data_IF_900527738219
#
_entry.id   IF_900527738219
#
_cell.length_a   1.000
_cell.length_b   1.000
_cell.length_c   1.000
_cell.angle_alpha   90.00
_cell.angle_beta   90.00
_cell.angle_gamma   90.00
#
_symmetry.space_group_name_H-M   'P 1'
#
loop_
_entity.id
_entity.type
_entity.pdbx_description
1 polymer ?
#
# COMPACT_ATOMS: atom_id res chain seq x y z
N UNK A 1 -18.94 12.71 -14.74
CA UNK A 1 -18.59 11.62 -14.14
C UNK A 1 -19.85 11.23 -14.07
N UNK A 2 -20.88 11.64 -14.68
CA UNK A 2 -22.21 10.45 -14.98
C UNK A 2 -21.96 9.84 -16.48
N UNK A 3 -20.82 10.24 -16.98
CA UNK A 3 -20.62 9.03 -18.42
C UNK A 3 -20.32 7.96 -17.71
N UNK A 4 -19.42 7.78 -16.61
CA UNK A 4 -18.63 6.17 -16.01
C UNK A 4 -19.88 5.81 -15.32
N UNK A 5 -21.17 6.21 -15.05
CA UNK A 5 -22.13 5.45 -14.47
C UNK A 5 -22.78 5.00 -15.38
N UNK A 6 -23.21 3.78 -15.86
CA UNK A 6 -24.05 3.19 -16.97
C UNK A 6 -24.35 1.61 -16.09
N UNK A 7 -25.78 0.86 -16.65
CA UNK A 7 -25.89 -0.13 -16.53
C UNK A 7 -25.88 -0.69 -17.78
N UNK A 8 -25.56 -2.09 -18.08
CA UNK A 8 -25.58 -2.54 -19.15
C UNK A 8 -26.51 -3.98 -19.20
N UNK A 9 -26.01 -4.63 -20.11
CA UNK A 9 -26.35 -6.56 -20.14
C UNK A 9 -25.13 -7.00 -19.59
N UNK A 10 -23.56 -6.57 -20.08
CA UNK A 10 -22.57 -6.89 -19.85
C UNK A 10 -21.85 -6.76 -18.40
N UNK A 11 -22.13 -5.13 -17.69
CA UNK A 11 -21.62 -4.89 -16.60
C UNK A 11 -22.25 -3.59 -15.89
N UNK A 12 -22.40 -3.59 -14.56
CA UNK A 12 -22.79 -2.73 -14.27
C UNK A 12 -21.77 -1.30 -13.54
N UNK A 13 -21.87 0.00 -13.50
CA UNK A 13 -20.80 0.79 -13.19
C UNK A 13 -21.54 1.76 -12.23
N UNK A 14 -21.08 2.35 -11.11
CA UNK A 14 -21.80 3.38 -10.30
C UNK A 14 -20.51 4.44 -9.91
N UNK A 15 -20.22 5.78 -10.34
CA UNK A 15 -18.87 6.44 -10.61
C UNK A 15 -19.25 7.76 -9.26
N UNK A 16 -18.51 8.04 -8.81
CA UNK A 16 -18.40 9.14 -7.58
C UNK A 16 -17.14 10.29 -7.41
N UNK A 17 -17.48 11.49 -7.63
CA UNK A 17 -16.00 11.96 -7.16
C UNK A 17 -16.25 12.43 -5.91
N UNK A 18 -14.94 12.77 -5.25
CA UNK A 18 -14.64 13.53 -3.94
C UNK A 18 -13.24 13.96 -4.39
N UNK A 19 -13.69 15.32 -4.73
CA UNK A 19 -12.43 16.09 -4.77
C UNK A 19 -11.23 16.17 -5.96
N UNK A 20 -10.55 15.18 -5.81
CA UNK A 20 -9.36 14.55 -6.85
C UNK A 20 -9.13 12.70 -6.48
N UNK A 21 -10.69 12.50 -6.25
CA UNK A 21 -10.32 10.96 -5.68
C UNK A 21 -11.59 10.43 -6.36
N UNK A 22 -11.44 9.50 -7.54
CA UNK A 22 -12.41 8.99 -8.16
C UNK A 22 -13.03 7.24 -6.96
N UNK A 23 -14.13 7.26 -6.88
CA UNK A 23 -14.87 6.17 -6.32
C UNK A 23 -15.45 5.45 -7.42
N UNK A 24 -15.58 3.93 -7.81
CA UNK A 24 -16.21 3.16 -8.95
C UNK A 24 -16.92 2.11 -8.53
N UNK A 25 -17.63 1.62 -8.22
CA UNK A 25 -18.39 0.27 -7.79
C UNK A 25 -18.62 -0.10 -9.14
N UNK A 26 -17.67 -1.52 -9.05
CA UNK A 26 -18.54 -2.49 -10.61
C UNK A 26 -19.30 -3.57 -10.77
N UNK A 27 -19.88 -3.98 -11.21
CA UNK A 27 -20.28 -5.66 -11.09
C UNK A 27 -20.73 -5.99 -12.41
N UNK A 28 -19.71 -6.93 -12.86
CA UNK A 28 -19.78 -7.94 -14.32
C UNK A 28 -20.59 -9.39 -14.49
N UNK A 29 -21.94 -9.39 -14.13
CA UNK A 29 -22.53 -10.56 -14.20
C UNK A 29 -21.41 -12.26 -14.81
N UNK A 30 -21.95 -12.75 -14.17
CA UNK A 30 -20.50 -14.60 -14.91
C UNK A 30 -20.68 -14.36 -16.52
N UNK A 31 -21.84 -14.10 -17.16
CA UNK A 31 -22.35 -14.49 -18.81
C UNK A 31 -22.28 -12.86 -19.43
N UNK A 32 -21.65 -11.99 -18.86
CA UNK A 32 -21.73 -10.87 -19.50
C UNK A 32 -20.43 -10.40 -19.83
N UNK A 33 -20.13 -9.92 -21.14
CA UNK A 33 -18.71 -9.98 -22.35
C UNK A 33 -17.83 -9.06 -21.04
N UNK A 34 -16.42 -9.87 -21.44
CA UNK A 34 -15.86 -9.47 -20.56
C UNK A 34 -15.04 -8.30 -21.68
N UNK A 35 -14.86 -8.46 -22.85
CA UNK A 35 -14.67 -7.16 -23.91
C UNK A 35 -15.29 -6.00 -23.62
N UNK A 36 -16.03 -5.85 -23.37
CA UNK A 36 -17.28 -4.34 -22.94
C UNK A 36 -16.74 -3.73 -21.43
N UNK A 37 -16.50 -5.11 -21.09
CA UNK A 37 -15.88 -4.71 -19.25
C UNK A 37 -15.04 -3.93 -19.34
N UNK A 38 -13.74 -4.64 -19.88
CA UNK A 38 -12.33 -4.47 -20.11
C UNK A 38 -12.22 -2.74 -20.84
N UNK A 39 -13.15 -2.37 -22.18
CA UNK A 39 -13.36 -1.43 -22.78
C UNK A 39 -13.38 -0.15 -21.87
N UNK A 40 -14.30 -0.37 -21.19
CA UNK A 40 -14.94 0.55 -20.31
C UNK A 40 -13.80 0.78 -19.27
N UNK A 41 -13.35 -0.19 -18.70
CA UNK A 41 -11.78 0.23 -17.69
C UNK A 41 -11.04 0.91 -18.21
N UNK A 42 -10.62 0.65 -19.72
CA UNK A 42 -9.55 1.13 -20.21
C UNK A 42 -9.81 3.01 -20.09
N UNK A 43 -11.20 3.14 -20.42
CA UNK A 43 -11.79 4.19 -20.96
C UNK A 43 -11.95 4.95 -19.55
N UNK A 44 -12.40 4.43 -18.60
CA UNK A 44 -12.63 5.02 -17.30
C UNK A 44 -10.82 5.54 -16.35
N UNK A 45 -9.98 4.39 -16.61
CA UNK A 45 -8.58 4.70 -16.50
C UNK A 45 -7.88 5.63 -17.15
N UNK A 46 -7.82 6.01 -18.87
CA UNK A 46 -7.59 6.88 -19.20
C UNK A 46 -8.03 8.48 -19.02
N UNK A 47 -9.48 8.29 -18.33
CA UNK A 47 -9.91 9.62 -17.86
C UNK A 47 -8.89 9.99 -16.94
N UNK A 48 -9.27 9.16 -15.68
CA UNK A 48 -8.54 9.14 -14.30
C UNK A 48 -7.18 9.56 -14.47
N UNK A 49 -6.43 9.30 -15.25
CA UNK A 49 -4.44 9.58 -15.52
C UNK A 49 -4.66 10.70 -16.28
N UNK A 50 -5.35 11.32 -17.37
CA UNK A 50 -5.50 11.99 -17.75
C UNK A 50 -5.98 13.29 -16.99
N UNK A 51 -6.39 13.55 -16.18
CA UNK A 51 -6.80 14.56 -14.80
C UNK A 51 -5.90 14.48 -13.74
N UNK A 52 -5.16 13.70 -13.84
CA UNK A 52 -4.21 12.96 -12.69
C UNK A 52 -5.23 12.99 -11.35
N UNK A 53 -6.27 11.83 -11.12
CA UNK A 53 -7.08 11.72 -9.95
C UNK A 53 -6.21 10.54 -9.75
N UNK A 54 -6.75 10.61 -8.22
CA UNK A 54 -6.83 9.14 -7.91
C UNK A 54 -8.08 8.34 -7.93
N UNK A 55 -7.56 6.70 -8.14
CA UNK A 55 -9.22 5.89 -8.06
C UNK A 55 -9.02 4.72 -7.61
N UNK A 56 -10.14 4.45 -6.65
CA UNK A 56 -10.49 3.03 -6.07
C UNK A 56 -11.46 2.28 -6.65
N UNK A 57 -11.80 1.11 -7.09
CA UNK A 57 -12.41 0.29 -7.68
C UNK A 57 -12.77 -0.47 -7.26
N UNK A 58 -14.13 -0.69 -6.35
CA UNK A 58 -14.74 -2.14 -5.72
C UNK A 58 -15.18 -2.57 -6.55
N UNK A 59 -16.02 -3.77 -6.27
CA UNK A 59 -16.83 -4.87 -6.61
C UNK A 59 -16.59 -6.40 -7.25
N UNK A 60 -17.33 -6.98 -8.07
CA UNK A 60 -17.62 -8.30 -8.00
C UNK A 60 -17.41 -8.46 -10.02
N UNK A 61 -16.08 -9.17 -10.59
CA UNK A 61 -16.12 -9.22 -11.97
C UNK A 61 -16.30 -10.48 -12.40
N UNK A 62 -16.52 -11.41 -11.18
CA UNK A 62 -17.10 -12.67 -11.77
C UNK A 62 -15.08 -13.15 -12.24
N UNK A 63 -14.14 -12.73 -11.84
CA UNK A 63 -12.75 -13.45 -12.65
C UNK A 63 -12.45 -13.90 -11.35
N UNK A 64 -11.70 -15.06 -11.19
CA UNK A 64 -11.09 -15.66 -9.69
C UNK A 64 -9.47 -15.05 -10.11
N UNK A 65 -8.79 -13.79 -9.13
CA UNK A 65 -7.84 -13.53 -9.20
C UNK A 65 -6.77 -15.06 -8.44
N UNK A 66 -7.66 -15.55 -8.17
CA UNK A 66 -6.33 -16.72 -7.13
C UNK A 66 -6.24 -17.92 -8.58
N UNK A 67 -6.51 -17.77 -10.01
CA UNK A 67 -6.21 -18.74 -10.79
C UNK A 67 -5.57 -18.11 -11.74
N UNK A 68 -4.75 -18.61 -11.79
CA UNK A 68 -3.94 -18.50 -13.11
C UNK A 68 -4.57 -18.55 -14.16
N UNK A 69 -5.84 -17.57 -15.08
CA UNK A 69 -6.37 -17.17 -16.37
C UNK A 69 -5.54 -16.29 -17.12
N UNK A 70 -6.16 -16.31 -18.68
CA UNK A 70 -5.97 -15.65 -19.17
C UNK A 70 -6.36 -14.19 -18.85
N UNK A 71 -7.92 -14.46 -18.43
CA UNK A 71 -8.55 -13.03 -18.17
C UNK A 71 -8.13 -12.79 -17.03
N UNK A 72 -8.20 -13.70 -15.55
CA UNK A 72 -7.14 -12.71 -14.39
C UNK A 72 -5.95 -12.72 -14.74
N UNK A 73 -5.12 -12.57 -15.37
CA UNK A 73 -4.12 -12.07 -16.56
C UNK A 73 -4.01 -10.82 -17.39
N UNK A 74 -5.26 -10.64 -18.07
CA UNK A 74 -5.13 -9.65 -19.12
C UNK A 74 -5.80 -8.15 -18.19
N UNK A 75 -6.75 -8.56 -16.63
CA UNK A 75 -7.36 -7.95 -15.84
C UNK A 75 -6.22 -7.32 -14.90
N UNK A 76 -5.12 -7.68 -14.73
CA UNK A 76 -3.95 -7.87 -13.83
C UNK A 76 -2.68 -6.83 -14.01
N UNK A 77 -2.67 -7.11 -15.69
CA UNK A 77 -2.38 -6.44 -16.69
C UNK A 77 -2.44 -4.99 -17.07
N UNK A 78 -3.76 -4.95 -17.11
CA UNK A 78 -5.28 -3.67 -17.36
C UNK A 78 -4.55 -2.77 -16.22
N UNK A 79 -5.08 -3.31 -15.24
CA UNK A 79 -4.80 -2.14 -13.33
C UNK A 79 -3.10 -1.95 -13.49
N UNK A 80 -2.37 -2.61 -13.54
CA UNK A 80 -0.88 -2.40 -13.61
C UNK A 80 -0.02 -1.77 -14.50
N UNK A 81 -0.60 -1.39 -15.60
CA UNK A 81 -0.44 -0.36 -16.47
C UNK A 81 -1.12 1.24 -15.79
N UNK A 82 -2.21 0.88 -15.43
CA UNK A 82 -2.38 1.91 -14.81
C UNK A 82 -1.99 3.05 -13.53
N UNK A 83 -0.91 1.50 -13.08
CA UNK A 83 -0.22 2.06 -11.75
C UNK A 83 -1.20 1.71 -10.36
N UNK A 84 -2.53 0.70 -10.44
CA UNK A 84 -3.67 0.00 -9.85
C UNK A 84 -3.36 -1.15 -9.36
N UNK A 85 -3.21 -1.55 -8.28
CA UNK A 85 -3.35 -2.80 -7.69
C UNK A 85 -4.84 -4.02 -7.04
N UNK A 86 -4.91 -5.05 -6.94
CA UNK A 86 -5.96 -5.17 -6.17
C UNK A 86 -4.90 -5.49 -4.87
N UNK A 87 -5.82 -4.93 -3.80
CA UNK A 87 -5.67 -4.57 -2.54
C UNK A 87 -5.86 -6.20 -1.45
N UNK A 88 -7.35 -6.69 -2.08
CA UNK A 88 -7.90 -7.84 -1.28
C UNK A 88 -6.88 -9.23 -1.63
N UNK A 89 -6.38 -10.01 -1.17
CA UNK A 89 -5.73 -11.24 -1.55
C UNK A 89 -5.91 -12.57 -0.79
N UNK A 90 -7.20 -12.71 -0.12
CA UNK A 90 -7.91 -13.73 0.62
C UNK A 90 -9.21 -13.95 -0.24
N UNK A 91 -9.85 -15.06 -0.07
CA UNK A 91 -11.29 -15.79 -1.13
C UNK A 91 -12.20 -14.74 -0.38
N UNK A 92 -12.75 -13.93 -1.39
CA UNK A 92 -14.46 -13.62 -1.15
C UNK A 92 -15.56 -14.45 -1.27
N UNK A 93 -15.58 -15.41 -1.70
CA UNK A 93 -16.59 -15.96 -1.92
C UNK A 93 -16.11 -17.64 -2.07
N UNK A 94 -17.21 -18.39 -0.99
CA UNK A 94 -16.50 -19.83 -0.28
C UNK A 94 -17.85 -20.58 -0.63
N UNK A 95 -17.60 -21.16 -1.40
CA UNK A 95 -18.36 -22.71 -1.89
C UNK A 95 -18.12 -23.70 -0.62
N UNK A 96 -19.13 -25.05 -1.51
CA UNK A 96 -18.89 -26.21 -0.45
C UNK A 96 -16.96 -26.70 -0.41
N UNK A 97 -17.10 -26.62 -1.84
CA UNK A 97 -15.58 -27.33 -1.97
C UNK A 97 -14.65 -26.64 -2.25
N UNK A 98 -14.61 -25.22 -2.72
CA UNK A 98 -13.96 -24.10 -3.68
C UNK A 98 -13.86 -22.97 -2.89
N UNK A 99 -12.48 -22.05 -3.39
CA UNK A 99 -12.87 -20.60 -2.52
C UNK A 99 -12.37 -19.76 -3.63
N UNK A 100 -12.69 -19.06 -4.09
CA UNK A 100 -12.29 -18.19 -5.12
C UNK A 100 -12.23 -16.38 -4.51
N UNK A 101 -11.71 -15.53 -5.58
CA UNK A 101 -11.42 -14.25 -5.17
C UNK A 101 -11.76 -13.82 -6.30
N UNK A 102 -12.60 -12.82 -6.42
CA UNK A 102 -13.70 -12.42 -7.10
C UNK A 102 -14.31 -11.07 -7.29
N UNK A 103 -14.57 -10.74 -5.42
CA UNK A 103 -14.82 -9.47 -4.85
C UNK A 103 -13.76 -9.04 -4.68
N UNK A 104 -13.06 -7.66 -5.47
CA UNK A 104 -12.04 -6.99 -5.61
C UNK A 104 -12.28 -5.79 -4.93
N UNK A 105 -10.77 -5.06 -4.59
CA UNK A 105 -10.61 -3.36 -4.25
C UNK A 105 -9.47 -3.12 -4.76
N UNK A 106 -9.30 -2.93 -6.36
CA UNK A 106 -8.75 -1.92 -6.70
C UNK A 106 -8.13 -0.37 -6.50
N UNK A 107 -6.55 0.19 -6.60
CA UNK A 107 -6.65 1.31 -6.03
C UNK A 107 -5.39 2.03 -6.60
N UNK A 108 -5.09 2.76 -6.77
CA UNK A 108 -4.06 3.79 -7.67
C UNK A 108 -3.12 4.69 -6.23
N UNK A 109 -4.10 4.22 -5.16
CA UNK A 109 -3.50 4.44 -3.90
C UNK A 109 -1.96 3.49 -3.37
N UNK A 110 -0.93 3.78 -3.60
CA UNK A 110 0.08 3.61 -3.22
C UNK A 110 0.99 3.49 -1.77
N UNK A 111 -0.22 4.07 -1.00
CA UNK A 111 0.31 4.60 0.05
C UNK A 111 1.02 3.47 1.17
N UNK A 112 1.88 3.55 1.91
CA UNK A 112 2.05 2.39 2.44
C UNK A 112 1.38 1.91 3.52
N UNK A 113 0.07 2.74 3.81
CA UNK A 113 -0.73 2.71 4.50
C UNK A 113 -2.33 2.01 4.54
N UNK A 114 -2.77 1.81 3.29
CA UNK A 114 -3.71 1.24 3.17
C UNK A 114 -4.14 -0.61 3.68
N UNK A 115 -4.94 -0.25 4.70
CA UNK A 115 -4.95 -1.19 5.58
C UNK A 115 -6.63 -1.93 4.54
N UNK A 116 -6.65 -3.47 4.13
CA UNK A 116 -7.59 -4.30 3.87
C UNK A 116 -7.95 -5.18 4.20
N UNK A 117 -8.94 -6.25 3.76
CA UNK A 117 -9.07 -7.09 4.04
C UNK A 117 -10.68 -8.00 3.94
N UNK A 118 -10.59 -9.29 4.12
CA UNK A 118 -11.99 -9.87 4.40
C UNK A 118 -12.80 -10.03 5.60
N UNK A 119 -14.21 -9.51 6.18
CA UNK A 119 -14.64 -9.83 7.28
C UNK A 119 -14.97 -11.11 7.36
N UNK A 120 -14.85 -12.28 8.11
CA UNK A 120 -15.11 -13.32 8.14
C UNK A 120 -16.30 -13.58 8.35
N UNK A 121 -17.64 -13.25 8.00
CA UNK A 121 -18.98 -13.24 8.86
C UNK A 121 -19.71 -13.26 7.30
N UNK A 122 -20.22 -14.75 7.06
CA UNK A 122 -21.08 -14.63 6.34
C UNK A 122 -22.50 -14.21 6.09
N UNK A 123 -22.98 -13.34 5.49
CA UNK A 123 -23.91 -12.65 5.18
C UNK A 123 -24.78 -12.59 4.15
N UNK A 124 -23.90 -13.61 3.19
CA UNK A 124 -24.44 -14.16 1.94
C UNK A 124 -23.39 -14.80 1.17
N UNK A 125 -23.55 -15.39 -0.21
CA UNK A 125 -22.79 -16.01 -0.98
C UNK A 125 -20.88 -15.05 -0.95
N UNK A 126 -21.36 -14.18 -0.91
CA UNK A 126 -19.47 -13.28 -0.74
C UNK A 126 -19.51 -12.86 0.66
N UNK A 127 -18.09 -12.99 0.84
CA UNK A 127 -18.05 -12.36 2.39
C UNK A 127 -17.46 -10.77 2.30
N UNK A 128 -17.50 -9.95 2.98
CA UNK A 128 -17.47 -8.53 3.17
C UNK A 128 -16.06 -8.53 3.03
N UNK A 129 -15.97 -7.58 2.33
CA UNK A 129 -14.83 -7.21 1.93
C UNK A 129 -15.13 -5.34 2.32
N UNK A 130 -13.40 -5.05 2.82
CA UNK A 130 -13.26 -3.45 3.28
C UNK A 130 -11.61 -3.28 3.17
N UNK A 131 -11.63 -1.57 3.01
CA UNK A 131 -10.38 -1.31 2.84
C UNK A 131 -10.35 0.45 3.29
N UNK A 132 -9.61 0.40 4.05
CA UNK A 132 -9.16 1.91 4.81
C UNK A 132 -8.09 2.61 3.58
N UNK A 133 -8.48 3.68 3.09
CA UNK A 133 -7.65 4.41 2.66
C UNK A 133 -7.22 5.62 3.01
N UNK A 134 -6.07 5.97 3.34
CA UNK A 134 -6.02 7.57 3.79
C UNK A 134 -5.83 8.69 2.70
N UNK A 135 -7.10 8.93 2.09
CA UNK A 135 -6.65 10.21 1.55
C UNK A 135 -6.91 11.08 2.51
N UNK A 136 -5.55 11.56 2.33
CA UNK A 136 -5.27 12.55 3.18
C UNK A 136 -5.06 13.86 1.63
N UNK A 137 -5.64 14.97 1.91
CA UNK A 137 -6.00 15.96 1.11
C UNK A 137 -4.37 15.86 0.43
N UNK A 138 -4.49 15.96 -0.85
CA UNK A 138 -3.34 16.60 -1.72
C UNK A 138 -3.25 17.70 -1.11
N UNK A 139 -3.03 18.34 -0.20
CA UNK A 139 -2.14 19.20 0.22
C UNK A 139 -1.35 18.66 -0.46
N UNK A 140 0.11 19.18 -1.50
CA UNK A 140 1.06 19.39 -1.81
C UNK A 140 1.82 18.86 -0.62
N UNK A 141 2.19 17.39 -0.12
CA UNK A 141 3.15 17.00 1.20
C UNK A 141 4.28 17.12 0.13
N UNK A 142 5.20 18.73 0.94
CA UNK A 142 6.33 18.80 -0.46
C UNK A 142 7.49 18.00 0.20
N UNK A 143 7.17 17.16 -1.38
CA UNK A 143 8.25 15.78 -0.86
C UNK A 143 8.14 15.43 0.85
N UNK A 144 7.12 15.17 1.59
CA UNK A 144 7.65 14.90 2.76
C UNK A 144 9.14 14.31 3.20
N UNK A 145 10.47 14.76 3.89
CA UNK A 145 11.32 13.86 3.07
C UNK A 145 11.39 12.62 3.79
N UNK A 146 11.38 11.36 3.19
CA UNK A 146 11.66 10.44 3.63
C UNK A 146 12.08 10.05 4.78
N UNK A 147 11.37 10.27 6.10
CA UNK A 147 11.81 10.40 7.36
C UNK A 147 11.98 8.92 7.80
N UNK A 148 12.84 8.13 7.55
CA UNK A 148 12.89 7.11 8.01
C UNK A 148 13.51 6.97 9.87
N UNK A 149 13.03 5.68 10.03
CA UNK A 149 13.40 5.83 11.84
C UNK A 149 14.30 4.73 11.91
N UNK A 150 15.37 4.94 12.93
CA UNK A 150 16.52 4.26 12.91
C UNK A 150 17.17 4.09 14.69
N UNK A 151 17.37 3.24 15.13
CA UNK A 151 18.17 2.85 16.64
C UNK A 151 19.26 3.25 16.52
N UNK A 152 20.09 4.73 16.81
CA UNK A 152 21.37 5.19 16.82
C UNK A 152 21.97 3.82 17.30
N UNK A 153 22.87 2.95 16.47
CA UNK A 153 23.77 1.99 16.99
C UNK A 153 24.72 2.61 16.91
N UNK A 154 25.50 3.33 17.53
CA UNK A 154 27.03 3.84 16.99
C UNK A 154 27.92 3.01 18.50
N UNK A 155 29.41 3.68 18.09
CA UNK A 155 30.26 2.86 19.43
C UNK A 155 30.07 3.73 20.76
N UNK A 156 29.38 5.31 21.01
CA UNK A 156 28.96 5.69 21.88
C UNK A 156 27.75 5.12 22.42
N UNK A 157 27.15 4.85 21.65
CA UNK A 157 26.11 4.48 22.25
C UNK A 157 25.69 2.96 23.11
N UNK A 158 26.53 2.30 22.66
CA UNK A 158 27.22 0.92 22.58
C UNK A 158 27.95 1.15 23.84
N UNK A 159 29.04 2.05 24.21
CA UNK A 159 29.41 1.72 24.90
C UNK A 159 28.95 2.78 26.26
N UNK A 160 27.79 3.18 26.26
CA UNK A 160 27.23 3.83 26.73
C UNK A 160 25.98 2.39 27.41
N UNK A 161 25.43 2.13 26.71
CA UNK A 161 24.75 0.61 26.79
C UNK A 161 25.31 -0.28 27.88
N UNK A 162 26.62 -0.61 27.40
CA UNK A 162 27.31 -1.62 28.57
C UNK A 162 27.96 -1.24 29.44
N UNK A 163 27.91 0.02 29.58
CA UNK A 163 28.27 0.49 31.20
C UNK A 163 26.52 0.72 31.86
N UNK A 164 25.92 0.87 31.54
CA UNK A 164 24.41 0.97 32.75
C UNK A 164 23.37 -0.15 32.19
N UNK A 165 23.71 -1.35 31.27
CA UNK A 165 23.40 -2.66 31.83
C UNK A 165 23.51 -3.32 33.20
N UNK A 166 24.51 -2.82 33.92
CA UNK A 166 25.15 -3.93 35.36
C UNK A 166 23.95 -3.22 35.90
N UNK A 167 23.57 -1.87 35.79
CA UNK A 167 23.01 -1.08 36.97
C UNK A 167 21.31 -1.17 37.00
N UNK A 168 20.88 -2.60 36.38
CA UNK A 168 19.42 -3.19 36.04
C UNK A 168 19.37 -3.42 37.24
N UNK A 169 17.88 -3.50 37.46
CA UNK A 169 17.24 -4.34 38.87
C UNK A 169 17.40 -5.55 38.16
N UNK A 170 17.90 -6.68 38.53
CA UNK A 170 17.91 -7.96 37.95
C UNK A 170 17.02 -8.77 39.11
N UNK A 171 17.23 -8.47 40.35
CA UNK A 171 16.36 -9.08 41.27
C UNK A 171 14.64 -10.36 41.16
N UNK A 172 14.05 -9.28 40.29
CA UNK A 172 12.89 -9.61 39.89
C UNK A 172 13.05 -11.65 39.27
N UNK A 173 14.24 -11.45 38.43
CA UNK A 173 14.39 -12.63 37.87
C UNK A 173 14.58 -13.99 38.47
N UNK A 174 15.76 -13.63 39.75
CA UNK A 174 15.34 -14.33 40.72
C UNK A 174 14.37 -14.63 42.07
N UNK A 175 13.75 -14.92 41.68
CA UNK A 175 12.25 -14.72 42.51
C UNK A 175 11.05 -15.21 41.43
N UNK A 176 11.63 -15.87 39.98
CA UNK A 176 10.57 -16.49 39.13
C UNK A 176 10.59 -17.84 39.86
N UNK A 177 9.52 -18.51 39.35
CA UNK A 177 9.13 -19.78 39.83
C UNK A 177 9.53 -20.65 38.68
N UNK A 178 8.53 -20.42 37.24
CA UNK A 178 9.22 -20.95 36.03
C UNK A 178 10.38 -20.08 35.31
N UNK A 179 10.81 -21.02 34.26
CA UNK A 179 11.67 -20.24 33.01
C UNK A 179 10.96 -19.56 31.96
N UNK A 180 9.65 -19.97 31.50
CA UNK A 180 9.42 -18.84 31.01
C UNK A 180 9.31 -17.68 31.85
N UNK A 181 8.78 -17.61 32.71
CA UNK A 181 8.46 -15.96 33.58
C UNK A 181 9.43 -15.82 33.61
N UNK A 182 10.66 -16.24 34.15
CA UNK A 182 12.32 -15.66 33.96
C UNK A 182 12.37 -15.02 32.66
N UNK A 183 12.44 -15.70 31.34
CA UNK A 183 12.52 -15.52 30.11
C UNK A 183 11.79 -13.80 29.77
N UNK A 184 10.81 -14.40 29.51
CA UNK A 184 9.58 -13.15 30.12
C UNK A 184 10.06 -11.80 30.47
N UNK A 185 10.40 -12.06 32.05
CA UNK A 185 10.63 -11.23 32.92
C UNK A 185 12.05 -10.16 31.81
N UNK A 186 12.92 -11.28 32.24
CA UNK A 186 14.33 -10.52 31.32
C UNK A 186 14.12 -10.14 29.96
N UNK A 187 13.23 -10.32 29.26
CA UNK A 187 12.94 -9.71 28.13
C UNK A 187 12.54 -8.82 27.33
N UNK A 188 11.53 -8.79 28.87
CA UNK A 188 10.73 -7.24 29.20
C UNK A 188 11.95 -6.10 29.95
N UNK A 189 12.71 -6.76 30.77
CA UNK A 189 13.49 -5.91 31.04
C UNK A 189 14.98 -4.87 30.11
N UNK A 190 15.05 -6.42 29.25
CA UNK A 190 16.19 -5.86 28.16
C UNK A 190 15.69 -5.09 27.20
N UNK A 191 14.19 -5.29 26.89
CA UNK A 191 13.66 -4.24 25.34
C UNK A 191 13.72 -3.35 26.64
N UNK A 192 12.91 -2.81 27.43
CA UNK A 192 13.06 -1.21 28.14
C UNK A 192 14.49 -1.18 27.91
N UNK A 193 15.48 -1.15 28.74
CA UNK A 193 16.92 -1.12 28.28
C UNK A 193 17.82 -0.53 26.93
N UNK A 194 17.48 -1.35 25.91
CA UNK A 194 17.48 -1.35 24.85
C UNK A 194 16.95 0.06 24.49
N UNK A 195 15.83 0.51 24.03
CA UNK A 195 14.96 1.73 23.99
C UNK A 195 15.18 2.95 24.16
N UNK A 196 15.57 2.68 25.89
CA UNK A 196 16.34 3.63 26.52
C UNK A 196 17.51 4.19 26.43
N UNK A 197 18.51 3.50 26.00
CA UNK A 197 19.80 3.87 25.40
C UNK A 197 20.09 3.63 23.82
N UNK A 198 19.07 2.57 23.28
CA UNK A 198 18.56 3.57 21.72
C UNK A 198 18.10 3.92 21.27
N UNK A 199 17.78 5.48 21.28
CA UNK A 199 16.69 5.91 21.54
C UNK A 199 16.41 6.12 19.83
N UNK A 200 15.33 6.13 19.35
CA UNK A 200 14.60 5.75 18.22
C UNK A 200 14.62 7.75 17.49
N UNK A 201 15.93 7.69 16.43
CA UNK A 201 16.08 9.07 15.72
C UNK A 201 15.72 8.99 14.21
N UNK A 202 14.97 9.95 14.67
CA UNK A 202 14.33 10.41 13.00
C UNK A 202 15.33 11.22 11.90
N UNK A 203 15.94 10.47 11.32
CA UNK A 203 16.33 11.30 10.09
C UNK A 203 15.94 11.43 8.61
N UNK A 204 15.60 12.70 8.23
CA UNK A 204 15.38 13.42 6.49
C UNK A 204 16.37 12.51 5.73
N UNK A 205 15.72 11.88 4.72
CA UNK A 205 16.28 11.37 3.73
C UNK A 205 17.10 13.14 2.98
N UNK A 206 18.15 13.06 3.01
CA UNK A 206 18.90 14.25 2.35
C UNK A 206 18.81 13.83 0.90
N UNK A 207 17.73 13.81 0.22
CA UNK A 207 17.62 13.69 -1.63
C UNK A 207 18.62 14.41 -2.00
N UNK A 208 19.31 15.58 -1.77
CA UNK A 208 20.68 16.34 -2.34
C UNK A 208 22.21 15.53 -2.26
N UNK A 209 21.79 14.44 -1.20
CA UNK A 209 23.50 13.42 -1.47
C UNK A 209 23.81 13.21 -3.03
N UNK A 210 24.45 14.44 -3.36
CA UNK A 210 25.36 14.14 -4.77
C UNK A 210 25.51 12.55 -4.78
N UNK A 211 25.45 12.12 -6.27
CA UNK A 211 26.25 10.95 -6.45
C UNK A 211 26.83 11.00 -6.96
N UNK A 212 28.62 10.88 -5.63
CA UNK A 212 29.69 10.51 -6.03
C UNK A 212 30.57 10.92 -7.25
N UNK A 213 29.99 9.96 -8.53
CA UNK A 213 30.44 10.24 -9.69
C UNK A 213 29.40 11.27 -10.59
N UNK A 214 29.21 12.10 -10.29
CA UNK A 214 28.19 13.39 -11.21
C UNK A 214 29.41 14.52 -10.65
N UNK A 215 29.99 14.99 -11.50
CA UNK A 215 30.79 16.17 -12.05
C UNK A 215 29.98 17.30 -12.17
N UNK A 216 30.47 18.12 -12.35
CA UNK A 216 30.45 19.92 -12.32
C UNK A 216 29.86 19.65 -13.72
N UNK A 217 30.52 19.23 -14.33
CA UNK A 217 30.40 19.01 -15.94
C UNK A 217 29.12 18.39 -16.44
N UNK A 218 28.87 17.07 -16.05
CA UNK A 218 27.76 16.87 -16.05
C UNK A 218 26.11 17.60 -15.53
N UNK A 219 26.41 18.51 -14.53
CA UNK A 219 25.48 19.01 -14.47
C UNK A 219 25.11 20.23 -15.29
N UNK A 220 26.54 20.80 -15.71
CA UNK A 220 26.19 21.66 -17.22
C UNK A 220 25.57 21.54 -18.39
N UNK A 221 25.90 20.33 -18.69
CA UNK A 221 25.35 19.91 -19.47
C UNK A 221 23.55 19.13 -19.59
N UNK A 222 23.66 18.85 -18.49
CA UNK A 222 21.95 18.36 -18.16
C UNK A 222 21.35 19.61 -18.02
N UNK A 223 21.52 20.78 -17.18
CA UNK A 223 20.96 22.27 -17.70
C UNK A 223 21.14 22.52 -19.09
N UNK A 224 21.85 22.32 -19.65
CA UNK A 224 21.80 22.76 -21.24
C UNK A 224 20.26 21.95 -21.98
N UNK A 225 20.47 20.45 -21.62
CA UNK A 225 19.46 19.96 -22.07
C UNK A 225 18.15 20.25 -21.93
N UNK A 226 17.95 20.45 -20.46
CA UNK A 226 16.86 20.97 -20.24
C UNK A 226 16.25 22.33 -20.59
N UNK A 227 16.89 23.31 -20.67
CA UNK A 227 16.79 24.46 -21.23
C UNK A 227 16.40 24.52 -23.28
N UNK A 228 17.15 23.19 -23.49
CA UNK A 228 16.73 23.42 -24.85
C UNK A 228 15.21 22.20 -25.01
N UNK A 229 15.33 21.69 -24.19
CA UNK A 229 13.49 20.54 -24.05
C UNK A 229 12.47 21.80 -23.69
N UNK A 230 12.71 22.93 -23.14
CA UNK A 230 11.45 23.62 -22.77
C UNK A 230 11.37 24.84 -23.87
N UNK A 231 12.25 25.08 -24.34
CA UNK A 231 12.65 25.95 -25.63
C UNK A 231 11.14 25.30 -27.25
N UNK A 232 10.99 24.74 -27.38
CA UNK A 232 9.86 23.87 -28.60
C UNK A 232 8.64 23.66 -28.20
#
# INVERSE_FOLDING_TARGET
MNEFSTVTTDYEALTVQCKNAIFVVVYRPPDGKLENCFAFLEDLLNFVSSYGLQITIGGDFNINILQTSAHSRDLELLFGYFGCMNVIKEPTRMGRLSQSLIGVFITSDTSCSTMSGVIGVHIGDHLPIYMFSMHTEILRCKQCPESFAFHDINQNTLTTFRQKIPSIWWNPLLLCTTADDAYDTFLESYKDAYKKYFPLKMVKKNNNIRKPWITDECLKMIRKKDYCTISL
#
